data_IF_564850884185
#
_entry.id   IF_564850884185
#
_cell.length_a   1.000
_cell.length_b   1.000
_cell.length_c   1.000
_cell.angle_alpha   90.00
_cell.angle_beta   90.00
_cell.angle_gamma   90.00
#
_symmetry.space_group_name_H-M   'P 1'
#
loop_
_entity.id
_entity.type
_entity.pdbx_description
1 polymer ?
#
# COMPACT_ATOMS: atom_id res chain seq x y z
N UNK A 1 29.34 -35.92 22.52
CA UNK A 1 29.05 -34.37 22.80
C UNK A 1 28.96 -33.52 21.61
N UNK A 2 30.24 -33.91 20.89
CA UNK A 2 30.04 -32.32 19.61
C UNK A 2 29.57 -32.92 18.61
N UNK A 3 29.24 -34.16 17.86
CA UNK A 3 28.04 -34.30 17.41
C UNK A 3 26.63 -33.70 17.74
N UNK A 4 25.93 -33.47 18.96
CA UNK A 4 25.12 -33.36 19.42
C UNK A 4 24.90 -32.04 19.22
N UNK A 5 25.64 -31.19 19.25
CA UNK A 5 25.71 -29.65 19.51
C UNK A 5 25.50 -29.13 17.68
N UNK A 6 26.62 -29.66 16.76
CA UNK A 6 26.57 -29.55 15.93
C UNK A 6 25.17 -29.88 15.02
N UNK A 7 24.18 -30.44 15.09
CA UNK A 7 23.31 -31.59 15.05
C UNK A 7 22.24 -30.24 15.47
N UNK A 8 22.18 -29.74 16.70
CA UNK A 8 21.59 -28.53 17.19
C UNK A 8 21.72 -27.32 16.50
N UNK A 9 22.84 -26.79 16.38
CA UNK A 9 23.09 -25.84 16.01
C UNK A 9 22.96 -25.68 13.94
N UNK A 10 22.52 -26.30 13.46
CA UNK A 10 22.36 -27.21 12.14
C UNK A 10 20.98 -27.23 12.49
N UNK A 11 19.83 -27.25 13.19
CA UNK A 11 18.60 -27.17 13.31
C UNK A 11 18.40 -25.56 13.54
N UNK A 12 18.72 -25.27 14.73
CA UNK A 12 18.64 -23.76 14.81
C UNK A 12 18.40 -22.85 13.38
N UNK A 13 20.15 -23.10 12.78
CA UNK A 13 20.19 -22.34 11.80
C UNK A 13 19.10 -22.82 10.37
N UNK A 14 18.71 -23.36 10.28
CA UNK A 14 17.40 -23.89 9.63
C UNK A 14 16.42 -23.00 9.64
N UNK A 15 16.05 -23.20 10.60
CA UNK A 15 14.67 -22.67 11.18
C UNK A 15 14.89 -20.81 11.27
N UNK A 16 15.93 -20.73 11.62
CA UNK A 16 16.25 -18.85 11.30
C UNK A 16 16.58 -18.21 9.87
N UNK A 17 16.24 -19.21 8.61
CA UNK A 17 16.73 -18.64 7.70
C UNK A 17 15.31 -17.79 7.65
N UNK A 18 15.41 -16.62 7.03
CA UNK A 18 14.31 -15.72 7.13
C UNK A 18 13.12 -16.66 5.65
N UNK A 19 12.38 -16.72 5.89
CA UNK A 19 11.74 -17.28 4.98
C UNK A 19 11.07 -16.34 3.74
N UNK A 20 12.21 -16.58 2.39
CA UNK A 20 11.99 -15.97 1.73
C UNK A 20 10.66 -15.93 0.40
N UNK A 21 9.75 -15.19 1.02
CA UNK A 21 8.62 -15.03 0.66
C UNK A 21 9.08 -14.23 -0.64
N UNK A 22 8.73 -14.56 -2.10
CA UNK A 22 9.10 -14.25 -2.98
C UNK A 22 7.65 -12.86 -2.72
N UNK A 23 8.82 -11.81 -3.34
CA UNK A 23 7.81 -9.83 -2.97
C UNK A 23 7.08 -10.05 -4.10
N UNK A 24 5.89 -10.70 -4.17
CA UNK A 24 4.76 -10.53 -5.45
C UNK A 24 4.25 -8.99 -5.36
N UNK A 25 5.11 -8.03 -5.74
CA UNK A 25 4.61 -6.91 -5.49
C UNK A 25 5.31 -6.06 -7.66
N UNK A 26 3.94 -5.42 -8.25
CA UNK A 26 4.54 -4.82 -9.53
C UNK A 26 3.57 -3.85 -9.52
N UNK A 27 3.86 -2.80 -10.23
CA UNK A 27 3.56 -1.29 -10.52
C UNK A 27 2.92 -0.97 -12.02
N UNK A 28 1.74 -0.88 -11.76
CA UNK A 28 1.60 -0.51 -13.29
C UNK A 28 1.84 1.05 -13.31
N UNK A 29 2.01 1.20 -14.92
CA UNK A 29 2.76 2.73 -15.24
C UNK A 29 1.77 3.69 -14.86
N UNK A 30 1.98 4.85 -14.97
CA UNK A 30 1.31 6.03 -14.23
C UNK A 30 0.06 6.54 -15.67
N UNK A 31 -0.94 6.99 -15.44
CA UNK A 31 -1.63 6.93 -16.63
C UNK A 31 -1.87 8.65 -16.60
N UNK A 32 -2.25 9.52 -17.38
CA UNK A 32 -2.58 10.90 -17.39
C UNK A 32 -1.79 11.44 -17.69
N UNK A 33 -2.29 13.15 -17.57
CA UNK A 33 -1.06 13.95 -18.37
C UNK A 33 -0.12 14.35 -17.27
N UNK A 34 0.21 13.51 -15.81
CA UNK A 34 0.82 14.26 -15.40
C UNK A 34 0.82 15.61 -14.71
N UNK A 35 0.27 16.17 -14.72
CA UNK A 35 -0.27 17.59 -13.47
C UNK A 35 -0.86 17.18 -12.45
N UNK A 36 -0.15 18.40 -11.30
CA UNK A 36 -0.85 18.05 -9.58
C UNK A 36 0.69 17.45 -8.76
N UNK A 37 0.20 16.94 -7.85
CA UNK A 37 0.90 16.84 -7.04
C UNK A 37 0.92 15.16 -6.48
N UNK A 38 2.24 14.25 -6.96
CA UNK A 38 2.48 13.42 -6.76
C UNK A 38 1.86 12.23 -5.25
N UNK A 39 1.61 11.51 -5.50
CA UNK A 39 1.00 10.91 -3.98
C UNK A 39 0.73 9.55 -3.48
N UNK A 40 1.29 8.79 -3.04
CA UNK A 40 1.25 7.64 -2.31
C UNK A 40 0.35 7.10 -1.24
N UNK A 41 -0.35 5.89 -1.45
CA UNK A 41 -1.15 5.56 -0.03
C UNK A 41 -0.80 3.96 -0.07
N UNK A 42 -0.60 3.48 1.68
CA UNK A 42 -0.47 2.39 2.13
C UNK A 42 -1.73 2.37 2.96
N UNK A 43 -1.34 1.22 3.61
CA UNK A 43 -2.84 0.56 4.76
C UNK A 43 -2.77 -0.13 4.99
N UNK A 44 -3.35 -0.39 5.78
CA UNK A 44 -3.57 -1.96 6.75
C UNK A 44 -4.45 -2.92 6.63
N UNK A 45 -4.31 -4.13 6.28
CA UNK A 45 -5.31 -4.63 5.99
C UNK A 45 -5.56 -4.77 4.63
N UNK A 46 -6.73 -5.66 3.66
CA UNK A 46 -7.41 -5.54 3.02
C UNK A 46 -8.11 -4.35 2.30
N UNK A 47 -7.64 -3.93 0.87
CA UNK A 47 -8.91 -2.59 0.55
C UNK A 47 -9.84 -3.28 0.36
N UNK A 48 -11.32 -2.55 0.87
CA UNK A 48 -12.36 -3.18 1.15
C UNK A 48 -13.73 -2.44 0.60
N UNK A 49 -13.30 -0.96 -0.18
CA UNK A 49 -14.09 -0.46 -0.75
C UNK A 49 -13.02 1.04 -1.21
N UNK A 50 -13.75 1.65 -2.15
CA UNK A 50 -13.72 2.58 -3.07
C UNK A 50 -14.47 3.80 -2.87
N UNK A 51 -14.09 4.57 -2.86
CA UNK A 51 -15.15 6.30 -2.82
C UNK A 51 -14.73 7.05 -3.94
N UNK A 52 -15.63 7.81 -5.00
CA UNK A 52 -14.82 8.43 -6.07
C UNK A 52 -15.40 10.14 -5.96
N UNK A 53 -15.35 10.95 -6.06
CA UNK A 53 -16.01 12.35 -6.54
C UNK A 53 -15.46 12.46 -7.86
N UNK A 54 -16.52 12.44 -8.76
CA UNK A 54 -16.51 13.33 -10.12
C UNK A 54 -16.61 14.09 -10.41
N UNK A 55 -16.66 15.11 -11.07
CA UNK A 55 -17.91 15.99 -11.44
C UNK A 55 -18.42 15.66 -12.58
N UNK A 56 -19.55 16.93 -12.66
CA UNK A 56 -20.58 16.75 -13.96
C UNK A 56 -19.88 16.90 -15.37
N UNK A 57 -18.96 17.49 -15.44
CA UNK A 57 -18.09 17.51 -16.59
C UNK A 57 -16.43 16.27 -16.75
N UNK A 58 -17.27 15.20 -16.05
CA UNK A 58 -16.95 13.87 -16.40
C UNK A 58 -15.30 13.63 -15.62
N UNK A 59 -14.78 14.47 -15.21
CA UNK A 59 -13.70 14.25 -14.34
C UNK A 59 -13.59 13.94 -13.01
N UNK A 60 -12.66 12.83 -12.94
CA UNK A 60 -12.76 12.66 -11.11
C UNK A 60 -11.62 13.24 -10.59
N UNK A 61 -12.49 13.79 -9.61
CA UNK A 61 -11.47 15.07 -8.38
C UNK A 61 -10.61 14.12 -7.42
N UNK A 62 -10.71 13.60 -6.99
CA UNK A 62 -10.32 12.65 -6.33
C UNK A 62 -11.13 11.32 -5.97
N UNK A 63 -10.39 11.01 -5.09
CA UNK A 63 -10.95 9.18 -4.23
C UNK A 63 -10.15 9.25 -3.04
N UNK A 64 -10.99 7.34 -2.61
CA UNK A 64 -10.74 7.41 -1.28
C UNK A 64 -10.45 6.21 -1.01
N UNK A 65 -9.56 5.21 -0.22
CA UNK A 65 -10.14 3.82 -0.22
C UNK A 65 -9.79 3.70 1.23
N UNK A 66 -10.80 2.22 1.13
CA UNK A 66 -11.21 1.82 2.59
C UNK A 66 -10.24 0.40 2.99
N UNK A 67 -9.21 0.41 4.00
CA UNK A 67 -8.68 -0.43 4.50
C UNK A 67 -9.65 -1.36 5.45
N UNK A 68 -10.31 -2.32 5.04
CA UNK A 68 -10.78 -3.29 6.46
C UNK A 68 -12.02 -2.25 6.55
N UNK A 69 -12.10 -1.67 7.73
CA UNK A 69 -12.93 -0.69 8.40
C UNK A 69 -13.20 0.68 8.71
N UNK A 70 -11.35 1.47 8.63
CA UNK A 70 -11.37 2.83 7.96
C UNK A 70 -10.69 3.19 6.72
N UNK A 71 -11.64 4.81 6.64
CA UNK A 71 -11.55 5.01 5.09
C UNK A 71 -10.42 5.90 5.57
N UNK A 72 -9.27 6.38 4.15
CA UNK A 72 -7.98 6.93 4.30
C UNK A 72 -8.44 8.64 4.19
N UNK A 73 -7.39 9.51 4.37
CA UNK A 73 -7.74 10.62 3.81
C UNK A 73 -8.22 10.81 2.42
N UNK A 74 -8.81 12.14 1.91
CA UNK A 74 -8.92 11.83 0.60
C UNK A 74 -8.01 12.71 0.04
N UNK A 75 -7.68 11.66 -1.57
CA UNK A 75 -6.66 11.53 -2.39
C UNK A 75 -7.63 12.59 -3.31
N UNK A 76 -7.09 14.40 -3.38
CA UNK A 76 -7.38 15.13 -4.59
C UNK A 76 -8.38 16.02 -4.44
N UNK A 77 -8.96 16.95 -4.82
CA UNK A 77 -10.14 17.81 -4.55
C UNK A 77 -11.04 17.36 -4.08
N UNK A 78 -11.74 17.97 -3.32
CA UNK A 78 -13.08 17.75 -2.95
C UNK A 78 -14.24 19.39 -3.05
N UNK A 79 -15.13 19.93 -3.70
CA UNK A 79 -15.41 20.87 -3.73
C UNK A 79 -14.40 21.96 -4.06
N UNK A 80 -13.62 21.86 -4.94
CA UNK A 80 -12.52 22.83 -4.76
C UNK A 80 -11.59 22.87 -3.15
N UNK A 81 -11.78 22.04 -2.22
CA UNK A 81 -11.06 22.38 -1.20
C UNK A 81 -9.90 20.80 -1.94
N UNK A 82 -8.38 21.31 -1.90
CA UNK A 82 -7.17 20.49 -1.66
C UNK A 82 -7.37 20.09 -0.09
N UNK A 83 -7.74 18.45 -0.04
CA UNK A 83 -7.59 17.58 0.85
C UNK A 83 -6.32 17.39 0.72
N UNK A 84 -5.55 17.01 1.66
CA UNK A 84 -4.17 16.80 1.88
C UNK A 84 -3.71 15.41 2.33
N UNK A 85 -2.94 14.82 1.66
CA UNK A 85 -2.36 13.05 1.88
C UNK A 85 -1.41 13.64 3.14
N UNK A 86 -1.04 12.46 4.15
CA UNK A 86 -0.02 12.20 4.88
C UNK A 86 1.20 11.84 4.20
N UNK A 87 2.33 12.68 4.24
CA UNK A 87 3.28 12.34 3.20
C UNK A 87 4.07 11.02 4.41
N UNK A 88 4.40 9.87 4.02
CA UNK A 88 5.57 9.35 4.67
C UNK A 88 6.65 9.52 4.57
#
# INVERSE_FOLDING_TARGET
MFFSVIFSLCCVTAWALPQYQPQYYSFSPPVGRGNGESYASDGEGRITGVRIWAHSNAYIRGFQLKYEYVWTPIFGTKNNELKRVAAV
#
